data_IF_975564863280
#
_entry.id   IF_975564863280
#
_cell.length_a   1.000
_cell.length_b   1.000
_cell.length_c   1.000
_cell.angle_alpha   90.00
_cell.angle_beta   90.00
_cell.angle_gamma   90.00
#
_symmetry.space_group_name_H-M   'P 1'
#
loop_
_entity.id
_entity.type
_entity.pdbx_description
1 polymer ?
#
# COMPACT_ATOMS: atom_id res chain seq x y z
N UNK A 1 -26.89 4.33 6.23
CA UNK A 1 -26.83 5.02 7.43
C UNK A 1 -25.25 5.07 7.82
N UNK A 2 -24.40 4.19 7.61
CA UNK A 2 -23.12 4.46 7.64
C UNK A 2 -22.07 5.32 6.94
N UNK A 3 -22.55 4.88 5.35
CA UNK A 3 -22.11 6.10 4.13
C UNK A 3 -22.49 7.12 4.22
N UNK A 4 -23.45 7.81 4.78
CA UNK A 4 -24.03 8.78 5.54
C UNK A 4 -23.39 9.60 6.53
N UNK A 5 -22.92 8.73 7.87
CA UNK A 5 -22.23 9.43 8.83
C UNK A 5 -20.46 9.92 8.40
N UNK A 6 -19.96 8.60 7.17
CA UNK A 6 -18.53 8.96 6.81
C UNK A 6 -18.31 9.76 6.05
N UNK A 7 -19.80 10.35 5.36
CA UNK A 7 -19.50 11.59 4.51
C UNK A 7 -19.60 12.55 5.13
N UNK A 8 -20.76 12.67 5.97
CA UNK A 8 -21.48 13.60 6.58
C UNK A 8 -19.61 14.73 7.67
N UNK A 9 -18.94 13.47 8.26
CA UNK A 9 -17.68 13.45 8.96
C UNK A 9 -16.91 14.62 8.38
N UNK A 10 -16.35 13.83 7.28
CA UNK A 10 -15.23 14.23 6.21
C UNK A 10 -15.52 15.34 5.42
N UNK A 11 -16.91 15.77 5.24
CA UNK A 11 -17.24 16.67 4.55
C UNK A 11 -18.69 17.46 5.02
N UNK A 12 -18.64 17.79 6.20
CA UNK A 12 -20.02 18.40 6.77
C UNK A 12 -19.34 20.08 6.75
N UNK A 13 -20.14 20.60 6.69
CA UNK A 13 -20.02 22.25 7.31
C UNK A 13 -20.03 22.33 8.53
N UNK A 14 -20.25 21.61 9.58
CA UNK A 14 -19.99 21.50 11.53
C UNK A 14 -18.29 21.28 11.83
N UNK A 15 -17.77 19.98 11.09
CA UNK A 15 -16.19 19.35 10.85
C UNK A 15 -15.38 20.02 10.03
N UNK A 16 -15.83 21.11 8.93
CA UNK A 16 -15.50 22.00 7.91
C UNK A 16 -14.66 23.50 9.01
N UNK A 17 -15.98 23.75 9.70
CA UNK A 17 -15.44 25.18 10.29
C UNK A 17 -14.93 25.05 11.91
N UNK A 18 -14.61 23.72 12.25
CA UNK A 18 -14.04 22.84 13.61
C UNK A 18 -12.62 22.37 13.28
N UNK A 19 -12.32 22.23 12.03
CA UNK A 19 -11.00 21.59 11.21
C UNK A 19 -10.98 20.01 11.63
N UNK A 20 -11.83 19.53 12.54
CA UNK A 20 -11.90 18.64 12.26
C UNK A 20 -12.21 17.44 11.26
N UNK A 21 -12.53 18.18 10.39
CA UNK A 21 -12.95 17.79 8.74
C UNK A 21 -11.60 17.49 8.13
N UNK A 22 -10.42 18.66 8.07
CA UNK A 22 -9.29 17.97 7.84
C UNK A 22 -8.37 17.15 8.06
N UNK A 23 -8.50 17.03 9.91
CA UNK A 23 -7.90 15.69 10.85
C UNK A 23 -8.39 14.91 10.02
N UNK A 24 -9.62 14.53 9.69
CA UNK A 24 -10.39 13.20 9.61
C UNK A 24 -9.82 12.72 7.82
N UNK A 25 -9.42 13.93 7.04
CA UNK A 25 -9.05 13.82 5.86
C UNK A 25 -7.75 13.37 6.13
N UNK A 26 -6.82 14.34 6.65
CA UNK A 26 -5.09 13.71 7.17
C UNK A 26 -5.04 12.86 7.46
N UNK A 27 -5.96 11.89 8.90
CA UNK A 27 -5.33 10.81 9.14
C UNK A 27 -5.89 10.03 8.22
N UNK A 28 -7.15 9.81 7.31
CA UNK A 28 -7.44 8.82 6.20
C UNK A 28 -6.27 8.70 5.33
N UNK A 29 -5.74 10.06 4.57
CA UNK A 29 -4.88 9.91 3.88
C UNK A 29 -3.73 9.35 3.94
N UNK A 30 -3.37 9.49 5.55
CA UNK A 30 -2.17 9.10 6.47
C UNK A 30 -1.89 7.19 6.33
N UNK A 31 -3.14 7.01 6.89
CA UNK A 31 -3.82 5.01 7.13
C UNK A 31 -3.61 4.42 5.81
N UNK A 32 -4.45 5.17 5.17
CA UNK A 32 -5.03 5.08 3.55
C UNK A 32 -3.67 4.66 2.49
N UNK A 33 -2.33 5.45 2.70
CA UNK A 33 -1.28 5.52 2.36
C UNK A 33 -0.56 4.19 2.68
N UNK A 34 -0.51 4.38 3.84
CA UNK A 34 0.03 3.08 4.62
C UNK A 34 -0.41 1.34 3.86
N UNK A 35 -1.64 1.52 4.11
CA UNK A 35 -2.23 0.41 3.65
C UNK A 35 -2.16 -0.25 2.08
N UNK A 36 -2.01 0.70 1.29
CA UNK A 36 -2.02 0.54 -0.38
C UNK A 36 -1.01 0.65 -0.88
N UNK A 37 0.41 1.64 -0.12
CA UNK A 37 1.43 2.28 -0.65
C UNK A 37 1.51 3.10 -1.83
N UNK A 38 0.43 3.47 -2.12
CA UNK A 38 0.23 3.88 -3.39
C UNK A 38 1.10 5.15 -3.59
N UNK A 39 1.95 5.43 -4.42
CA UNK A 39 2.96 6.68 -4.77
C UNK A 39 3.93 6.75 -3.85
N UNK A 40 4.18 5.47 -2.84
CA UNK A 40 5.60 5.26 -1.99
C UNK A 40 6.83 4.80 -2.85
N UNK A 41 6.48 3.86 -3.71
CA UNK A 41 7.57 3.58 -5.02
C UNK A 41 7.94 2.07 -4.20
N UNK A 42 7.07 1.53 -3.07
CA UNK A 42 8.03 -0.03 -2.44
C UNK A 42 7.21 -1.61 -3.80
N UNK A 43 6.15 -1.42 -4.10
CA UNK A 43 5.44 -1.93 -4.36
C UNK A 43 6.06 -2.71 -6.26
N UNK A 44 6.42 -1.48 -6.91
CA UNK A 44 7.16 -1.64 -7.92
C UNK A 44 8.18 -2.53 -8.03
N UNK A 45 9.13 -2.68 -6.85
CA UNK A 45 10.00 -3.44 -6.75
C UNK A 45 9.67 -5.27 -7.30
N UNK A 46 8.47 -5.63 -6.69
CA UNK A 46 8.20 -7.04 -6.80
C UNK A 46 7.68 -7.00 -8.21
N UNK A 47 6.46 -6.09 -8.52
CA UNK A 47 6.00 -5.61 -9.74
C UNK A 47 7.15 -6.33 -11.13
N UNK A 48 8.42 -5.73 -10.93
CA UNK A 48 9.27 -6.04 -11.75
C UNK A 48 10.14 -7.38 -11.63
N UNK A 49 9.74 -7.71 -11.13
CA UNK A 49 10.29 -9.60 -10.89
C UNK A 49 9.01 -10.32 -11.88
N UNK A 50 7.93 -9.82 -12.36
CA UNK A 50 6.73 -10.89 -13.11
C UNK A 50 7.66 -11.25 -14.31
N UNK A 51 6.85 -12.00 -14.74
CA UNK A 51 7.31 -12.13 -16.12
C UNK A 51 5.97 -11.81 -16.76
N UNK A 52 6.11 -10.80 -17.75
CA UNK A 52 5.22 -10.62 -18.14
C UNK A 52 5.38 -9.97 -19.78
N UNK A 53 5.01 -9.73 -20.69
CA UNK A 53 4.65 -9.43 -22.28
C UNK A 53 4.72 -7.93 -21.92
N UNK A 54 3.96 -7.31 -21.10
CA UNK A 54 4.16 -5.64 -21.71
C UNK A 54 4.26 -5.47 -20.00
N UNK A 55 4.51 -4.30 -19.84
CA UNK A 55 4.87 -3.50 -18.57
C UNK A 55 3.65 -2.95 -17.95
N UNK A 56 2.82 -2.20 -19.22
CA UNK A 56 1.46 -2.47 -18.22
C UNK A 56 0.61 -2.94 -17.71
N UNK A 57 0.54 -4.53 -17.77
CA UNK A 57 0.01 -5.66 -17.81
C UNK A 57 0.40 -5.30 -16.40
N UNK A 58 1.51 -5.36 -15.34
CA UNK A 58 1.87 -5.61 -14.26
C UNK A 58 1.25 -4.00 -13.71
N UNK A 59 1.60 -3.03 -13.75
CA UNK A 59 0.51 -1.89 -13.49
C UNK A 59 -0.73 -1.96 -13.47
N UNK A 60 -1.32 -2.23 -14.24
CA UNK A 60 -3.02 -2.65 -14.29
C UNK A 60 -3.24 -3.70 -13.08
N UNK A 61 -2.43 -4.98 -12.83
CA UNK A 61 -2.83 -5.40 -11.61
C UNK A 61 -2.38 -5.15 -9.99
N UNK A 62 -1.09 -4.28 -10.03
CA UNK A 62 -1.09 -3.71 -8.94
C UNK A 62 -1.82 -2.12 -8.44
N UNK A 63 -2.60 -1.53 -10.04
CA UNK A 63 -3.72 -0.68 -9.59
C UNK A 63 -4.90 -1.27 -8.61
N UNK A 64 -4.93 -3.04 -9.13
CA UNK A 64 -6.38 -4.27 -8.78
C UNK A 64 -5.48 -4.26 -6.95
N UNK A 65 -4.13 -4.30 -6.76
CA UNK A 65 -3.92 -4.14 -5.47
C UNK A 65 -4.35 -3.59 -4.63
N UNK A 66 -4.28 -1.92 -4.81
CA UNK A 66 -4.34 -1.08 -4.07
C UNK A 66 -6.45 -0.69 -4.23
N UNK A 67 -7.09 -1.01 -5.09
CA UNK A 67 -8.57 -1.38 -5.49
C UNK A 67 -8.74 -2.20 -4.21
N UNK A 68 -8.04 -3.61 -4.45
CA UNK A 68 -8.59 -4.65 -3.36
C UNK A 68 -8.57 -4.22 -1.71
N UNK A 69 -6.99 -3.62 -1.25
CA UNK A 69 -7.05 -3.62 -0.02
C UNK A 69 -7.71 -2.52 0.38
N UNK A 70 -7.73 -0.92 -0.14
CA UNK A 70 -8.69 0.25 0.02
C UNK A 70 -9.93 -0.02 0.29
N UNK A 71 -10.25 -0.31 -1.10
CA UNK A 71 -12.04 -0.19 -1.45
C UNK A 71 -12.56 -1.60 -1.08
N UNK A 72 -12.02 -2.50 -0.70
CA UNK A 72 -12.40 -3.75 -0.64
C UNK A 72 -12.37 -3.64 1.09
N UNK A 73 -11.25 -4.06 1.49
CA UNK A 73 -10.74 -4.46 2.40
C UNK A 73 -10.80 -3.41 4.25
N UNK A 74 -10.06 -2.60 3.20
CA UNK A 74 -10.30 -1.29 4.47
C UNK A 74 -12.10 -0.82 4.77
N UNK A 75 -12.66 -0.86 3.71
CA UNK A 75 -13.86 -0.61 3.75
C UNK A 75 -14.74 -1.36 4.14
N UNK A 76 -14.24 -2.69 3.86
CA UNK A 76 -15.03 -3.79 5.15
C UNK A 76 -14.58 -3.53 6.56
N UNK A 77 -13.22 -3.53 6.96
CA UNK A 77 -13.18 -3.22 8.38
C UNK A 77 -13.59 -1.80 8.79
N UNK A 78 -13.48 -1.28 7.79
CA UNK A 78 -14.47 0.43 8.64
C UNK A 78 -15.86 0.19 9.23
N UNK A 79 -16.59 -0.80 8.42
CA UNK A 79 -17.84 -0.86 8.23
C UNK A 79 -18.47 -1.77 9.42
N UNK A 80 -17.06 -2.88 9.78
CA UNK A 80 -17.37 -3.60 10.52
C UNK A 80 -17.41 -3.06 12.20
N UNK A 81 -16.61 -1.85 12.28
CA UNK A 81 -16.42 -0.92 12.77
C UNK A 81 -17.55 -0.17 13.73
N UNK A 82 -17.71 0.67 12.46
CA UNK A 82 -19.21 1.61 12.28
C UNK A 82 -19.93 0.44 12.19
N UNK A 83 -20.32 -0.44 12.47
CA UNK A 83 -21.67 -1.11 12.65
C UNK A 83 -21.82 -1.60 14.25
N UNK A 84 -20.60 -1.83 14.86
CA UNK A 84 -20.64 -2.74 15.99
C UNK A 84 -20.99 -1.48 17.11
N UNK A 85 -21.23 -0.38 17.03
CA UNK A 85 -21.10 0.84 17.75
C UNK A 85 -19.64 1.55 17.80
N UNK A 86 -20.21 2.82 17.98
CA UNK A 86 -18.96 3.61 17.99
C UNK A 86 -18.20 3.19 19.24
N UNK A 87 -16.79 2.69 19.04
CA UNK A 87 -15.83 1.72 20.14
C UNK A 87 -15.60 2.85 21.44
N UNK A 88 -15.47 2.54 22.31
CA UNK A 88 -14.93 3.42 23.29
C UNK A 88 -13.46 3.69 23.19
N UNK A 89 -13.74 4.93 23.09
CA UNK A 89 -12.40 5.71 22.84
C UNK A 89 -11.24 5.50 23.46
N UNK A 90 -11.09 4.58 24.64
CA UNK A 90 -9.92 4.11 25.27
C UNK A 90 -9.58 2.91 23.83
N UNK A 91 -9.83 2.71 23.40
CA UNK A 91 -9.56 1.41 22.30
C UNK A 91 -8.84 1.61 20.80
N UNK A 92 -7.75 1.31 20.70
CA UNK A 92 -6.86 1.93 19.93
C UNK A 92 -6.59 0.58 18.33
N UNK A 93 -6.77 0.49 17.70
CA UNK A 93 -5.95 0.00 16.31
C UNK A 93 -6.22 -1.42 15.97
N UNK A 94 -6.00 -2.60 16.48
CA UNK A 94 -6.51 -3.91 16.60
C UNK A 94 -7.96 -4.27 17.30
N UNK A 95 -7.57 -3.39 18.85
CA UNK A 95 -8.46 -4.38 19.30
C UNK A 95 -9.89 -3.48 19.76
N UNK A 96 -10.08 -2.19 18.48
CA UNK A 96 -10.69 -1.74 18.44
C UNK A 96 -11.65 -2.66 17.58
N UNK A 97 -11.07 -3.23 16.51
CA UNK A 97 -11.43 -3.82 15.17
C UNK A 97 -12.39 -5.54 16.44
N UNK A 98 -11.51 -6.17 16.68
CA UNK A 98 -11.63 -7.06 17.54
C UNK A 98 -12.96 -7.20 18.53
N UNK A 99 -12.75 -5.62 19.20
CA UNK A 99 -14.29 -5.46 19.78
C UNK A 99 -15.87 -5.22 19.38
N UNK A 100 -15.42 -4.47 18.35
CA UNK A 100 -16.46 -4.50 17.26
C UNK A 100 -17.26 -5.65 16.54
N UNK A 101 -16.41 -6.69 16.46
CA UNK A 101 -16.22 -7.76 15.45
C UNK A 101 -17.32 -9.23 17.24
N UNK A 102 -16.43 -9.04 18.10
CA UNK A 102 -17.28 -9.74 19.16
C UNK A 102 -18.82 -9.07 19.62
N UNK A 103 -18.48 -7.63 19.23
CA UNK A 103 -20.10 -7.13 20.11
C UNK A 103 -21.31 -7.60 18.73
N UNK A 104 -20.93 -7.69 17.71
CA UNK A 104 -21.49 -8.52 16.84
C UNK A 104 -21.84 -10.02 16.44
N UNK A 105 -20.77 -10.74 16.54
CA UNK A 105 -20.98 -12.34 16.08
C UNK A 105 -19.69 -12.87 17.27
N UNK A 106 -19.82 -12.38 18.83
CA UNK A 106 -19.69 -13.60 19.49
C UNK A 106 -17.84 -13.25 19.56
N UNK A 107 -17.29 -14.37 20.80
CA UNK A 107 -16.32 -14.83 20.65
C UNK A 107 -15.20 -15.17 19.60
N UNK A 108 -16.40 -15.85 18.95
CA UNK A 108 -15.56 -16.63 17.66
C UNK A 108 -15.12 -15.13 17.11
N UNK A 109 -15.72 -14.19 16.62
CA UNK A 109 -14.71 -12.75 15.77
C UNK A 109 -13.52 -12.94 16.52
N UNK A 110 -13.33 -12.56 18.03
CA UNK A 110 -11.91 -12.35 18.54
C UNK A 110 -10.88 -13.13 18.04
N UNK A 111 -11.28 -14.52 17.78
CA UNK A 111 -10.52 -15.72 17.36
C UNK A 111 -10.29 -15.76 15.77
N UNK A 112 -11.17 -14.69 15.12
CA UNK A 112 -10.69 -14.53 13.62
C UNK A 112 -10.28 -13.64 13.32
N UNK A 113 -10.23 -12.40 14.26
CA UNK A 113 -9.78 -11.69 13.96
C UNK A 113 -8.27 -11.72 14.60
N UNK A 114 -7.51 -12.52 15.00
CA UNK A 114 -6.48 -13.02 15.43
C UNK A 114 -5.96 -13.85 14.24
N UNK A 115 -6.41 -14.29 13.73
CA UNK A 115 -6.14 -15.13 12.96
C UNK A 115 -5.73 -14.10 11.56
N UNK A 116 -6.45 -13.59 10.89
CA UNK A 116 -6.50 -12.63 9.84
C UNK A 116 -5.20 -11.80 10.43
N UNK A 117 -4.83 -11.07 11.14
CA UNK A 117 -3.87 -9.93 11.86
C UNK A 117 -2.70 -10.57 11.56
N UNK A 118 -2.96 -12.23 12.18
CA UNK A 118 -1.28 -13.19 12.15
C UNK A 118 -0.75 -13.35 10.64
N UNK A 119 -2.29 -13.97 9.90
CA UNK A 119 -1.70 -13.67 8.36
C UNK A 119 -1.01 -12.59 7.91
N UNK A 120 -2.14 -11.30 8.31
CA UNK A 120 -1.61 -10.13 7.64
C UNK A 120 -0.34 -9.99 7.77
N UNK A 121 0.34 -9.63 8.97
CA UNK A 121 1.15 -8.72 9.46
C UNK A 121 2.50 -9.77 8.82
N UNK A 122 2.65 -11.38 8.81
CA UNK A 122 3.16 -12.09 8.36
C UNK A 122 3.35 -11.84 6.83
N UNK A 123 2.97 -11.62 6.20
CA UNK A 123 2.66 -10.99 4.62
C UNK A 123 2.97 -10.40 4.53
N UNK A 124 3.12 -9.12 5.21
CA UNK A 124 3.76 -7.85 5.03
C UNK A 124 5.11 -7.18 5.63
N UNK A 125 4.89 -8.02 6.43
CA UNK A 125 6.62 -8.67 6.90
C UNK A 125 7.45 -8.85 5.71
N UNK A 126 7.22 -10.43 5.29
CA UNK A 126 7.89 -10.96 3.77
C UNK A 126 7.92 -10.09 2.78
N UNK A 127 6.80 -9.34 2.59
CA UNK A 127 6.80 -8.33 1.46
C UNK A 127 7.80 -7.45 1.49
N UNK A 128 7.82 -6.72 2.81
CA UNK A 128 8.42 -5.49 3.08
C UNK A 128 10.32 -5.96 3.30
N UNK A 129 10.49 -6.81 3.97
CA UNK A 129 11.55 -7.71 3.44
C UNK A 129 12.26 -7.64 2.32
N UNK A 130 11.00 -8.24 1.29
CA UNK A 130 11.49 -8.49 -0.28
C UNK A 130 12.07 -7.10 -0.46
N UNK A 131 11.36 -5.98 -0.45
CA UNK A 131 11.47 -5.25 -1.05
C UNK A 131 13.03 -4.23 -0.93
N UNK A 132 12.85 -4.57 0.68
CA UNK A 132 14.42 -4.15 1.32
C UNK A 132 15.71 -5.06 0.58
N UNK A 133 15.25 -5.96 0.57
CA UNK A 133 16.44 -6.96 0.15
C UNK A 133 16.63 -6.68 -1.54
N UNK A 134 15.73 -6.24 -2.19
CA UNK A 134 16.05 -5.92 -3.69
C UNK A 134 16.48 -4.92 -3.63
N UNK A 135 16.17 -3.62 -3.07
CA UNK A 135 16.95 -2.45 -2.56
C UNK A 135 18.33 -2.57 -2.39
N UNK A 136 18.74 -3.32 -1.30
CA UNK A 136 20.33 -3.73 -0.89
C UNK A 136 21.03 -4.26 -1.99
N UNK A 137 20.73 -5.23 -2.63
CA UNK A 137 20.98 -6.06 -3.63
C UNK A 137 21.54 -4.88 -4.77
N UNK A 138 20.36 -3.66 -4.90
CA UNK A 138 20.99 -2.76 -6.25
C UNK A 138 22.08 -1.77 -5.61
N UNK A 139 21.94 -1.68 -4.91
CA UNK A 139 23.17 -0.83 -4.33
C UNK A 139 24.20 -1.55 -3.56
N UNK A 140 24.61 -2.83 -3.57
CA UNK A 140 25.68 -3.81 -3.12
C UNK A 140 25.17 -5.36 -3.56
N UNK A 141 26.48 -5.72 -4.29
CA UNK A 141 26.17 -7.56 -4.11
C UNK A 141 27.53 -7.98 -3.22
N UNK A 142 27.32 -7.19 -1.73
CA UNK A 142 28.55 -7.74 -0.59
C UNK A 142 27.12 -8.74 0.02
N UNK A 143 27.37 -10.29 0.37
CA UNK A 143 26.75 -10.72 0.98
C UNK A 143 26.73 -10.72 2.71
N UNK A 144 27.84 -10.25 3.09
CA UNK A 144 27.74 -9.69 4.63
C UNK A 144 26.91 -8.29 5.27
N UNK A 145 26.80 -7.46 3.84
CA UNK A 145 25.77 -6.48 4.07
C UNK A 145 24.12 -6.89 3.86
N UNK A 146 23.95 -8.30 2.62
CA UNK A 146 22.40 -8.45 3.07
C UNK A 146 22.21 -9.45 4.44
N UNK A 147 23.12 -10.03 5.09
CA UNK A 147 23.31 -10.46 6.45
C UNK A 147 22.77 -9.88 7.26
N UNK A 148 23.80 -8.78 7.25
CA UNK A 148 23.67 -7.87 8.04
C UNK A 148 22.38 -6.75 8.48
N UNK A 149 21.53 -6.65 7.16
CA UNK A 149 19.72 -6.27 6.91
C UNK A 149 18.71 -7.51 7.31
N UNK A 150 19.27 -8.57 6.93
CA UNK A 150 18.27 -9.55 7.63
C UNK A 150 18.27 -9.78 9.14
N UNK A 151 19.29 -9.06 9.54
CA UNK A 151 19.27 -9.18 11.16
C UNK A 151 18.96 -8.11 11.67
N UNK A 152 19.36 -6.85 11.05
CA UNK A 152 18.28 -5.56 11.52
C UNK A 152 16.43 -6.31 10.93
N UNK A 153 16.14 -6.92 10.09
CA UNK A 153 14.64 -6.79 10.11
C UNK A 153 14.31 -7.58 10.82
N UNK A 154 15.08 -8.44 11.51
CA UNK A 154 14.29 -9.38 12.64
C UNK A 154 14.83 -8.26 13.44
N UNK A 155 15.50 -7.68 14.25
CA UNK A 155 15.54 -6.65 15.55
C UNK A 155 14.44 -6.12 14.95
N UNK A 156 13.80 -5.21 14.42
CA UNK A 156 13.06 -4.09 13.64
C UNK A 156 11.78 -4.79 14.28
N UNK A 157 11.26 -6.00 13.75
CA UNK A 157 10.44 -7.17 14.06
C UNK A 157 10.01 -6.96 15.79
N UNK A 158 11.09 -7.55 16.26
CA UNK A 158 11.14 -7.56 17.86
C UNK A 158 11.30 -6.05 18.52
N UNK A 159 11.58 -5.12 18.13
CA UNK A 159 11.42 -4.11 18.84
C UNK A 159 9.91 -3.35 18.45
N UNK A 160 9.43 -3.46 17.21
CA UNK A 160 8.24 -3.35 16.74
C UNK A 160 6.87 -4.19 17.87
N UNK A 161 7.62 -5.05 18.47
CA UNK A 161 6.63 -5.77 19.25
C UNK A 161 6.87 -5.56 21.03
N UNK A 162 7.60 -4.42 21.18
CA UNK A 162 7.97 -3.68 22.25
C UNK A 162 7.44 -2.72 22.64
N UNK A 163 7.46 -1.99 20.89
CA UNK A 163 6.99 -0.58 21.25
C UNK A 163 5.87 0.13 21.14
N UNK A 164 5.54 1.18 21.48
CA UNK A 164 4.29 1.98 21.82
C UNK A 164 3.98 1.86 20.02
N UNK A 165 2.89 1.76 20.13
CA UNK A 165 1.96 2.23 18.60
C UNK A 165 2.03 3.63 18.16
N UNK A 166 2.38 4.61 18.94
CA UNK A 166 2.54 6.09 18.60
C UNK A 166 3.64 6.27 18.33
N UNK A 167 4.82 5.65 18.80
CA UNK A 167 6.19 5.59 17.93
C UNK A 167 6.15 4.96 16.58
N UNK A 168 5.74 3.83 16.48
CA UNK A 168 6.30 3.14 15.51
C UNK A 168 5.29 4.24 14.26
N UNK A 169 4.01 4.38 14.43
CA UNK A 169 3.63 5.11 13.37
C UNK A 169 4.30 6.31 13.29
N UNK A 170 4.67 7.01 14.17
CA UNK A 170 5.08 8.11 13.88
C UNK A 170 6.38 8.00 12.65
N UNK A 171 7.33 6.79 13.25
CA UNK A 171 8.66 6.41 12.85
C UNK A 171 7.53 5.78 11.19
N UNK A 172 6.87 5.76 11.30
CA UNK A 172 6.63 5.20 9.80
C UNK A 172 6.21 6.33 8.95
N UNK A 173 5.81 7.04 9.21
CA UNK A 173 5.07 8.72 8.66
C UNK A 173 6.28 9.12 8.17
N UNK A 174 7.19 9.51 9.14
CA UNK A 174 8.19 10.46 8.57
C UNK A 174 9.15 9.63 7.23
N UNK A 175 9.13 7.94 7.89
CA UNK A 175 9.66 7.24 6.67
C UNK A 175 9.20 7.37 5.26
N UNK A 176 7.70 7.16 5.39
CA UNK A 176 6.86 6.73 4.10
C UNK A 176 6.85 8.22 3.63
N UNK A 177 6.69 9.62 4.19
CA UNK A 177 6.72 10.75 3.35
C UNK A 177 7.92 11.10 2.95
N UNK A 178 9.20 10.47 3.33
CA UNK A 178 10.69 10.82 2.42
C UNK A 178 10.60 9.71 1.27
N UNK A 179 9.87 8.77 1.40
CA UNK A 179 10.05 7.85 -0.10
C UNK A 179 9.49 8.50 -0.92
N UNK A 180 7.48 8.53 -0.32
CA UNK A 180 6.83 8.66 -1.32
C UNK A 180 7.12 10.07 -1.90
N UNK A 181 7.91 11.25 -1.13
CA UNK A 181 8.06 12.53 -2.03
C UNK A 181 9.48 12.13 -2.91
N UNK A 182 10.20 11.59 -3.02
CA UNK A 182 11.14 10.68 -4.10
C UNK A 182 10.72 10.32 -4.97
N UNK A 183 9.83 9.23 -4.63
CA UNK A 183 9.10 8.56 -5.83
C UNK A 183 8.26 9.49 -6.26
N UNK A 184 7.59 10.18 -5.77
CA UNK A 184 6.31 11.07 -6.89
C UNK A 184 7.53 11.89 -7.88
N UNK A 185 8.50 12.48 -7.44
CA UNK A 185 9.70 13.24 -8.35
C UNK A 185 9.81 12.38 -9.42
N UNK A 186 10.19 10.87 -9.03
CA UNK A 186 10.64 10.20 -10.29
C UNK A 186 9.44 10.28 -11.19
N UNK A 187 8.00 9.38 -10.91
CA UNK A 187 6.81 9.56 -11.51
C UNK A 187 6.53 10.82 -12.27
N UNK A 188 6.61 11.72 -11.70
CA UNK A 188 6.97 13.22 -12.42
C UNK A 188 7.66 13.13 -13.35
N UNK A 189 8.38 13.04 -13.48
CA UNK A 189 9.84 13.14 -14.80
C UNK A 189 9.38 11.27 -15.43
N UNK A 190 8.84 10.53 -15.44
CA UNK A 190 8.89 9.96 -15.81
C UNK A 190 7.25 8.84 -16.95
N UNK A 191 6.54 10.19 -16.15
CA UNK A 191 5.25 10.32 -16.27
C UNK A 191 4.96 9.80 -17.71
N UNK A 192 5.23 10.55 -18.87
CA UNK A 192 5.69 10.55 -20.45
C UNK A 192 5.93 9.52 -21.20
N UNK A 193 6.70 8.72 -20.48
CA UNK A 193 6.82 7.53 -20.88
C UNK A 193 6.44 5.86 -20.45
N UNK A 194 5.19 6.76 -18.97
CA UNK A 194 4.42 6.22 -18.67
C UNK A 194 3.14 6.02 -19.82
N UNK A 195 2.73 7.45 -19.89
CA UNK A 195 1.65 7.44 -21.11
C UNK A 195 1.59 7.05 -22.06
N UNK A 196 3.06 6.87 -22.74
CA UNK A 196 3.68 6.24 -24.08
C UNK A 196 3.41 5.01 -24.29
N UNK A 197 3.86 4.07 -22.99
CA UNK A 197 3.96 2.89 -23.00
C UNK A 197 2.00 2.57 -22.65
N UNK A 198 1.13 2.98 -22.04
CA UNK A 198 0.22 3.02 -21.87
C UNK A 198 -0.68 2.69 -23.01
N UNK A 199 -0.18 4.18 -24.26
CA UNK A 199 -1.05 4.72 -25.76
C UNK A 199 -0.34 3.18 -26.12
N UNK A 200 0.45 2.65 -26.69
CA UNK A 200 0.96 1.54 -27.18
C UNK A 200 -0.20 0.16 -26.48
N UNK A 201 0.00 0.16 -25.41
CA UNK A 201 -0.63 -1.47 -24.78
C UNK A 201 -2.25 -1.00 -25.19
N UNK A 202 -2.99 0.01 -25.00
CA UNK A 202 -4.40 0.34 -26.07
C UNK A 202 -4.50 0.03 -27.21
N UNK A 203 -3.43 0.24 -28.10
CA UNK A 203 -3.63 0.36 -29.10
C UNK A 203 -3.18 -0.75 -29.86
N UNK A 204 -2.50 -1.79 -29.50
CA UNK A 204 -2.87 -2.74 -29.65
C UNK A 204 -3.64 -4.35 -29.46
N UNK A 205 -4.57 -3.75 -27.82
CA UNK A 205 -5.80 -4.14 -27.83
C UNK A 205 -6.75 -3.97 -28.92
N UNK A 206 -6.70 -2.79 -29.18
CA UNK A 206 -7.96 -1.79 -30.41
C UNK A 206 -8.11 -2.83 -32.06
N UNK A 207 -6.09 -3.07 -31.97
CA UNK A 207 -5.99 -3.78 -33.14
C UNK A 207 -6.31 -5.22 -33.24
N UNK A 208 -6.95 -5.92 -32.10
CA UNK A 208 -7.44 -7.08 -31.84
C UNK A 208 -6.16 -8.06 -31.14
N UNK A 209 -5.16 -7.09 -31.26
CA UNK A 209 -4.38 -8.41 -30.33
C UNK A 209 -4.56 -8.63 -28.94
N UNK A 210 -5.26 -9.76 -28.95
CA UNK A 210 -5.51 -10.71 -27.50
C UNK A 210 -4.54 -10.63 -26.56
N UNK A 211 -3.43 -10.65 -26.36
CA UNK A 211 -2.03 -10.41 -25.75
C UNK A 211 -1.02 -9.50 -26.15
N UNK A 212 -1.20 -7.98 -25.81
CA UNK A 212 -0.30 -6.93 -26.09
C UNK A 212 0.87 -7.37 -25.48
N UNK A 213 2.32 -7.17 -26.55
CA UNK A 213 3.87 -7.45 -26.35
C UNK A 213 4.54 -6.22 -26.60
N UNK A 214 5.58 -5.88 -25.13
CA UNK A 214 6.32 -4.45 -25.33
C UNK A 214 7.43 -5.05 -25.82
N UNK A 215 8.11 -4.31 -27.01
CA UNK A 215 9.64 -4.55 -27.67
C UNK A 215 10.06 -3.12 -27.31
N UNK A 216 11.17 -3.06 -27.56
CA UNK A 216 12.17 -2.16 -27.06
C UNK A 216 12.09 -0.82 -28.64
N UNK A 217 11.54 -1.65 -29.66
CA UNK A 217 12.07 -0.81 -30.98
C UNK A 217 10.59 -0.12 -31.23
N UNK A 218 9.59 -0.76 -30.69
CA UNK A 218 8.10 -0.06 -30.13
C UNK A 218 8.10 1.45 -30.03
N UNK A 219 8.59 1.85 -28.77
CA UNK A 219 8.76 3.73 -28.47
C UNK A 219 10.24 4.08 -28.96
N UNK A 220 10.35 4.98 -30.19
CA UNK A 220 11.37 5.13 -30.69
C UNK A 220 12.40 6.37 -29.18
N UNK A 221 11.40 6.83 -28.55
CA UNK A 221 11.78 7.75 -27.05
C UNK A 221 12.87 6.77 -26.45
N UNK A 222 12.15 5.61 -25.80
CA UNK A 222 13.04 4.52 -25.12
C UNK A 222 13.69 3.60 -25.86
N UNK A 223 14.35 3.93 -26.97
CA UNK A 223 15.77 3.32 -27.80
C UNK A 223 16.89 3.74 -26.97
N UNK A 224 17.75 2.73 -25.93
CA UNK A 224 18.50 2.77 -25.67
C UNK A 224 18.73 3.34 -24.37
N UNK A 225 17.51 3.73 -23.62
CA UNK A 225 17.03 3.95 -22.52
C UNK A 225 16.77 2.78 -21.54
N UNK A 226 16.33 1.49 -22.28
CA UNK A 226 16.05 0.26 -21.65
C UNK A 226 17.09 -0.81 -21.39
N UNK A 227 17.68 -1.21 -20.86
CA UNK A 227 18.21 -2.32 -20.47
C UNK A 227 18.18 -4.07 -20.58
N UNK A 228 17.04 -4.17 -20.47
CA UNK A 228 16.19 -5.80 -20.62
C UNK A 228 15.12 -4.78 -21.20
N UNK A 229 14.10 -5.69 -22.38
CA UNK A 229 12.84 -5.95 -22.13
C UNK A 229 13.20 -6.75 -23.43
#
# INVERSE_FOLDING_TARGET
>A
EVLGLILSEAFGWGPVLGGTAGAALMQGIKRGLFSNEAGMGSAPNVAATAHVSHPVKQGLIQTLGVFTDTLLICTCTAFIILFGGVPDASLNGIQLTQAALVSEIGPVGGLFVAVAIFLFAFSSIIGNYYYGEANVRFITSRRGVLTLYRLLVGGMVLFGSLATLDLVWSLADVTMALMTLCNLAAILLLGHEAVALLADYVAQKRSGVRSPRFTKERIPRLKGRIDCW
#
